data_IF_559323229649
#
_entry.id   IF_559323229649
#
_cell.length_a   1.000
_cell.length_b   1.000
_cell.length_c   1.000
_cell.angle_alpha   90.00
_cell.angle_beta   90.00
_cell.angle_gamma   90.00
#
_symmetry.space_group_name_H-M   'P 1'
#
loop_
_entity.id
_entity.type
_entity.pdbx_description
1 polymer ?
#
# COMPACT_ATOMS: atom_id res chain seq x y z
N UNK A 1 8.26 -42.54 -0.33
CA UNK A 1 9.35 -42.34 -0.57
C UNK A 1 10.08 -41.21 -1.76
N UNK A 2 11.92 -40.68 -1.46
CA UNK A 2 11.94 -40.00 -2.35
C UNK A 2 12.36 -40.56 -3.96
N UNK A 3 12.11 -39.85 -4.41
CA UNK A 3 12.20 -40.15 -6.13
C UNK A 3 14.10 -39.85 -6.41
N UNK A 4 14.77 -40.70 -7.05
CA UNK A 4 15.84 -40.57 -7.29
C UNK A 4 16.69 -39.22 -8.15
N UNK A 5 17.50 -38.44 -7.55
CA UNK A 5 17.94 -37.58 -7.66
C UNK A 5 17.83 -36.71 -9.29
N UNK A 6 17.49 -37.67 -10.32
CA UNK A 6 17.76 -37.30 -11.73
C UNK A 6 18.76 -36.29 -12.38
N UNK A 7 18.67 -35.96 -13.03
CA UNK A 7 19.31 -34.95 -13.72
C UNK A 7 19.00 -33.98 -14.25
N UNK A 8 20.40 -32.83 -13.79
CA UNK A 8 19.98 -31.62 -14.64
C UNK A 8 20.59 -31.39 -15.67
N UNK A 9 19.71 -30.40 -16.47
CA UNK A 9 18.44 -30.26 -17.47
C UNK A 9 18.98 -28.32 -17.72
N UNK A 10 19.12 -28.04 -19.08
CA UNK A 10 18.65 -26.59 -19.62
C UNK A 10 16.95 -27.11 -20.02
N UNK A 11 16.61 -25.75 -19.24
CA UNK A 11 14.85 -25.76 -19.42
C UNK A 11 15.10 -24.58 -20.15
N UNK A 12 15.19 -24.94 -21.98
CA UNK A 12 14.89 -23.98 -23.22
C UNK A 12 13.60 -23.20 -23.19
N UNK A 13 12.65 -23.87 -22.90
CA UNK A 13 10.83 -22.75 -22.43
C UNK A 13 11.48 -21.47 -21.72
N UNK A 14 12.42 -22.01 -20.74
CA UNK A 14 12.39 -21.02 -19.67
C UNK A 14 13.23 -20.37 -19.85
N UNK A 15 14.24 -20.65 -20.82
CA UNK A 15 15.71 -20.03 -20.76
C UNK A 15 16.75 -20.07 -19.49
N UNK A 16 16.06 -21.22 -18.82
CA UNK A 16 17.49 -21.57 -17.97
C UNK A 16 18.57 -22.59 -18.36
N UNK A 17 19.55 -22.53 -17.84
CA UNK A 17 20.57 -22.86 -18.44
C UNK A 17 20.64 -24.23 -17.36
N UNK A 18 21.44 -25.40 -17.98
CA UNK A 18 22.09 -26.54 -17.14
C UNK A 18 22.88 -26.01 -15.99
N UNK A 19 23.42 -25.07 -15.56
CA UNK A 19 24.71 -24.54 -14.55
C UNK A 19 23.47 -24.34 -13.73
N UNK A 20 22.49 -23.53 -14.29
CA UNK A 20 21.90 -22.63 -12.93
C UNK A 20 20.66 -24.10 -12.29
N UNK A 21 20.28 -24.82 -13.07
CA UNK A 21 19.62 -26.28 -12.77
C UNK A 21 20.60 -27.04 -11.79
N UNK A 22 21.67 -27.30 -12.25
CA UNK A 22 22.68 -28.15 -11.70
C UNK A 22 22.91 -27.46 -10.14
N UNK A 23 22.72 -26.33 -10.20
CA UNK A 23 23.39 -25.30 -8.78
C UNK A 23 22.24 -25.50 -8.00
N UNK A 24 21.25 -25.03 -8.33
CA UNK A 24 20.06 -25.49 -7.44
C UNK A 24 19.47 -26.72 -7.28
N UNK A 25 19.67 -28.09 -7.56
CA UNK A 25 19.36 -29.07 -7.56
C UNK A 25 18.03 -29.39 -8.50
N UNK A 26 17.60 -28.78 -9.37
CA UNK A 26 16.62 -28.59 -10.11
C UNK A 26 16.78 -29.77 -11.20
N UNK A 27 16.09 -30.63 -11.04
CA UNK A 27 16.45 -31.84 -12.00
C UNK A 27 15.28 -32.37 -13.02
N UNK A 28 15.41 -33.19 -13.95
CA UNK A 28 14.55 -34.04 -14.61
C UNK A 28 14.55 -35.19 -13.89
N UNK A 29 13.49 -36.06 -13.91
CA UNK A 29 13.32 -37.78 -13.64
C UNK A 29 12.27 -37.63 -13.90
N UNK A 30 11.40 -39.44 -13.34
CA UNK A 30 10.34 -39.79 -13.78
C UNK A 30 9.58 -40.36 -12.33
N UNK A 31 8.61 -39.97 -12.41
CA UNK A 31 7.26 -40.04 -11.99
C UNK A 31 5.93 -40.93 -12.50
N UNK A 32 5.63 -41.96 -11.91
CA UNK A 32 4.63 -43.05 -13.12
C UNK A 32 4.62 -42.99 -14.19
N UNK A 33 5.86 -43.30 -14.45
CA UNK A 33 5.81 -43.67 -16.31
C UNK A 33 6.02 -42.14 -16.66
N UNK A 34 6.15 -40.91 -16.23
CA UNK A 34 6.44 -39.97 -17.32
C UNK A 34 7.19 -38.77 -16.57
N UNK A 35 7.36 -38.29 -17.34
CA UNK A 35 8.74 -37.02 -17.08
C UNK A 35 8.50 -35.83 -16.82
N UNK A 36 8.94 -35.96 -15.24
CA UNK A 36 9.06 -34.83 -14.33
C UNK A 36 10.28 -33.74 -13.96
N UNK A 37 9.48 -32.68 -13.52
CA UNK A 37 10.88 -31.56 -13.26
C UNK A 37 10.64 -32.00 -11.91
N UNK A 38 11.88 -32.18 -11.44
CA UNK A 38 12.04 -32.20 -9.47
C UNK A 38 12.66 -30.76 -9.25
N UNK A 39 12.17 -30.35 -8.12
CA UNK A 39 13.11 -29.54 -7.62
C UNK A 39 13.55 -30.07 -5.48
N UNK A 40 14.60 -30.90 -5.50
CA UNK A 40 15.20 -31.47 -4.81
C UNK A 40 15.40 -30.31 -3.56
N UNK A 41 14.84 -30.36 -2.41
CA UNK A 41 14.74 -29.67 -1.02
C UNK A 41 15.82 -30.51 -0.25
N UNK A 42 17.02 -29.00 0.35
CA UNK A 42 17.96 -29.45 1.34
C UNK A 42 17.83 -29.56 2.41
N UNK A 43 17.98 -30.37 3.60
CA UNK A 43 18.32 -30.18 4.89
C UNK A 43 19.70 -29.63 5.23
N UNK A 44 19.73 -28.91 6.76
CA UNK A 44 20.82 -28.25 6.84
C UNK A 44 22.61 -28.83 6.76
N UNK A 45 22.31 -30.28 6.91
CA UNK A 45 22.92 -31.46 6.35
C UNK A 45 23.56 -31.80 5.40
N UNK A 46 22.62 -30.73 3.88
CA UNK A 46 22.60 -31.17 3.01
C UNK A 46 22.48 -32.48 2.17
N UNK A 47 21.67 -32.74 2.56
CA UNK A 47 20.66 -34.31 2.04
C UNK A 47 19.69 -33.94 1.79
N UNK A 48 19.09 -34.92 0.72
CA UNK A 48 17.68 -34.37 0.34
C UNK A 48 16.85 -35.20 1.22
N UNK A 49 15.73 -33.90 1.80
CA UNK A 49 14.80 -34.11 2.96
C UNK A 49 13.16 -34.01 2.19
N UNK A 50 13.23 -33.22 0.59
CA UNK A 50 11.84 -32.91 0.55
C UNK A 50 11.89 -33.25 -1.47
N UNK A 51 10.98 -33.45 -2.40
CA UNK A 51 11.22 -32.63 -3.19
C UNK A 51 9.86 -32.76 -3.76
N UNK A 52 9.48 -31.55 -4.69
CA UNK A 52 8.60 -30.99 -5.51
C UNK A 52 8.50 -31.43 -6.41
N UNK A 53 7.79 -31.95 -6.86
CA UNK A 53 7.54 -32.68 -8.47
C UNK A 53 6.23 -31.59 -9.35
N UNK A 54 6.93 -31.51 -10.66
CA UNK A 54 6.24 -30.55 -11.11
C UNK A 54 5.58 -31.82 -12.38
N UNK A 55 4.05 -32.03 -12.64
CA UNK A 55 3.61 -32.74 -13.67
C UNK A 55 3.50 -32.24 -14.57
N UNK A 56 3.27 -32.70 -15.67
CA UNK A 56 3.19 -32.31 -17.18
C UNK A 56 1.64 -31.56 -17.54
N UNK A 57 0.69 -31.82 -16.63
CA UNK A 57 -0.50 -31.23 -15.88
C UNK A 57 -0.39 -29.90 -15.31
N UNK A 58 0.46 -29.80 -15.10
CA UNK A 58 1.04 -27.86 -14.45
C UNK A 58 0.81 -28.24 -12.65
N UNK A 59 0.13 -29.53 -12.62
CA UNK A 59 0.34 -29.67 -11.05
C UNK A 59 1.41 -30.17 -10.47
N UNK A 60 1.60 -29.91 -8.73
CA UNK A 60 2.57 -30.03 -8.02
C UNK A 60 2.21 -30.88 -7.14
N UNK A 61 3.78 -31.96 -6.77
CA UNK A 61 3.27 -32.75 -5.45
C UNK A 61 4.56 -32.94 -4.91
N UNK A 62 4.15 -32.62 -3.56
CA UNK A 62 5.15 -33.06 -2.86
C UNK A 62 6.05 -34.27 -2.08
N UNK A 63 6.82 -34.72 -1.94
CA UNK A 63 7.38 -36.03 -1.78
C UNK A 63 8.14 -36.05 -0.52
N UNK A 64 8.67 -36.84 0.39
CA UNK A 64 9.67 -36.62 1.76
C UNK A 64 8.73 -35.90 2.56
N UNK A 65 9.79 -34.95 3.61
CA UNK A 65 9.38 -34.25 4.47
C UNK A 65 9.04 -32.91 4.28
N UNK A 66 8.04 -32.59 3.67
CA UNK A 66 7.62 -31.08 3.43
C UNK A 66 7.80 -29.95 4.57
N UNK A 67 7.70 -30.70 6.12
CA UNK A 67 8.10 -29.91 7.00
C UNK A 67 9.12 -29.52 7.18
N UNK A 68 10.04 -29.95 6.56
CA UNK A 68 11.65 -29.83 7.21
C UNK A 68 12.06 -29.27 6.06
N UNK A 69 11.81 -29.19 5.18
CA UNK A 69 12.57 -28.47 3.59
C UNK A 69 11.52 -26.91 4.11
N UNK A 70 13.30 -26.52 3.90
CA UNK A 70 13.35 -24.92 4.20
C UNK A 70 12.67 -24.50 3.41
N UNK A 71 13.51 -23.17 2.99
CA UNK A 71 13.64 -21.99 1.68
C UNK A 71 14.35 -23.20 0.80
N UNK A 72 13.69 -23.24 -0.42
CA UNK A 72 14.36 -23.66 -1.76
C UNK A 72 15.27 -22.87 -2.52
N UNK A 73 16.95 -23.72 -2.32
CA UNK A 73 17.92 -23.25 -2.29
C UNK A 73 18.83 -22.47 -1.23
N UNK A 74 17.97 -22.66 -0.39
CA UNK A 74 18.62 -21.98 1.19
C UNK A 74 19.82 -22.90 1.60
N UNK A 75 20.75 -23.79 1.18
CA UNK A 75 21.48 -24.31 1.62
C UNK A 75 23.09 -24.27 0.63
N UNK A 76 22.50 -23.05 -0.15
CA UNK A 76 23.58 -22.84 -1.45
C UNK A 76 24.14 -21.39 -0.61
N UNK A 77 23.93 -21.06 0.34
CA UNK A 77 24.25 -19.72 0.62
C UNK A 77 24.34 -20.02 2.39
N UNK A 78 25.39 -19.07 2.69
CA UNK A 78 25.65 -19.07 4.22
C UNK A 78 24.76 -18.21 5.10
N UNK A 79 24.41 -18.18 6.38
CA UNK A 79 23.87 -17.23 7.14
C UNK A 79 25.06 -16.00 7.18
N UNK A 80 23.51 -14.80 7.06
CA UNK A 80 24.65 -13.49 6.90
C UNK A 80 24.58 -12.57 5.59
N UNK A 81 24.81 -11.68 5.19
CA UNK A 81 25.16 -10.90 4.11
C UNK A 81 24.46 -9.67 3.63
N UNK A 82 24.94 -8.86 2.79
CA UNK A 82 23.96 -7.66 2.55
C UNK A 82 22.99 -7.93 1.63
N UNK A 83 22.61 -8.77 1.17
CA UNK A 83 21.10 -9.23 0.38
C UNK A 83 20.65 -10.41 0.34
N UNK A 84 19.26 -10.90 0.37
CA UNK A 84 18.68 -11.88 0.26
C UNK A 84 17.92 -11.70 -0.89
N UNK A 85 17.24 -12.35 -2.05
CA UNK A 85 15.87 -12.30 -2.89
C UNK A 85 15.37 -13.09 -2.22
N UNK A 86 14.05 -13.43 -2.42
CA UNK A 86 13.05 -14.41 -2.13
C UNK A 86 12.02 -14.52 -2.86
N UNK A 87 11.69 -15.22 -3.50
CA UNK A 87 10.51 -16.11 -4.92
C UNK A 87 9.53 -16.34 -4.28
N UNK A 88 8.37 -16.64 -5.39
CA UNK A 88 7.34 -17.38 -5.13
C UNK A 88 7.42 -18.92 -5.45
N UNK A 89 8.28 -18.92 -6.09
CA UNK A 89 8.44 -20.02 -7.10
C UNK A 89 10.33 -20.08 -7.26
N UNK A 90 10.62 -21.84 -7.46
CA UNK A 90 11.86 -22.64 -7.53
C UNK A 90 12.26 -21.99 -8.35
N UNK A 91 11.60 -22.35 -9.88
CA UNK A 91 11.57 -21.63 -11.54
C UNK A 91 12.16 -19.84 -11.19
N UNK A 92 11.40 -19.06 -10.69
CA UNK A 92 11.67 -17.84 -10.37
C UNK A 92 13.06 -17.37 -9.75
N UNK A 93 13.58 -18.44 -8.77
CA UNK A 93 14.74 -18.06 -7.67
C UNK A 93 15.65 -19.05 -8.91
N UNK A 94 15.66 -19.50 -9.72
CA UNK A 94 16.79 -20.13 -10.72
C UNK A 94 16.63 -18.55 -11.75
N UNK A 95 15.59 -17.96 -12.38
CA UNK A 95 15.26 -16.91 -12.99
C UNK A 95 16.03 -15.90 -12.65
N UNK A 96 16.30 -15.40 -11.37
CA UNK A 96 16.93 -14.64 -10.92
C UNK A 96 18.24 -14.74 -10.55
N UNK A 97 18.28 -16.37 -9.91
CA UNK A 97 19.50 -16.44 -9.81
C UNK A 97 20.95 -16.09 -10.94
N UNK A 98 20.12 -16.64 -12.21
CA UNK A 98 20.78 -16.99 -13.30
C UNK A 98 21.15 -15.73 -14.05
N UNK A 99 20.01 -14.29 -13.86
CA UNK A 99 20.30 -13.44 -14.20
C UNK A 99 21.48 -12.30 -13.38
N UNK A 100 21.56 -12.87 -11.71
CA UNK A 100 22.45 -11.88 -11.02
C UNK A 100 23.93 -13.12 -11.61
N UNK A 101 24.15 -14.07 -12.84
CA UNK A 101 25.52 -14.80 -12.69
C UNK A 101 25.52 -15.43 -11.72
N UNK A 102 24.07 -16.54 -11.02
CA UNK A 102 24.55 -17.66 -9.91
C UNK A 102 25.35 -17.22 -8.46
N UNK A 103 25.76 -15.60 -8.21
CA UNK A 103 26.74 -15.49 -7.51
C UNK A 103 26.16 -15.09 -5.91
N UNK A 104 24.96 -14.36 -6.12
CA UNK A 104 24.26 -13.93 -5.09
C UNK A 104 22.80 -14.61 -4.45
N UNK A 105 22.98 -14.57 -3.13
CA UNK A 105 21.74 -15.24 -2.37
C UNK A 105 20.38 -14.75 -2.91
N UNK A 106 19.39 -16.02 -3.48
CA UNK A 106 18.12 -16.30 -4.07
C UNK A 106 17.71 -17.33 -3.07
N UNK A 107 16.36 -17.41 -2.92
CA UNK A 107 16.08 -18.71 -2.36
C UNK A 107 14.49 -18.39 -2.94
N UNK A 108 13.22 -19.56 -3.13
CA UNK A 108 12.20 -19.19 -2.88
C UNK A 108 11.33 -19.94 -1.87
N UNK A 109 10.44 -19.71 -1.68
CA UNK A 109 8.88 -20.26 -0.83
C UNK A 109 8.67 -21.81 -1.41
N UNK A 110 8.45 -22.70 -0.53
CA UNK A 110 8.03 -23.78 -1.10
C UNK A 110 6.67 -23.96 -1.53
N UNK A 111 5.38 -23.37 -0.84
CA UNK A 111 4.18 -23.67 -0.79
C UNK A 111 3.02 -22.65 -1.35
N UNK A 112 3.95 -21.73 -2.48
CA UNK A 112 3.09 -20.55 -3.34
C UNK A 112 2.68 -19.05 -2.35
N UNK A 113 2.08 -18.61 -3.01
CA UNK A 113 1.37 -17.43 -2.09
C UNK A 113 0.61 -17.69 -0.85
N UNK A 114 -0.18 -18.58 -0.92
CA UNK A 114 -1.16 -18.71 0.63
C UNK A 114 -0.13 -19.03 1.77
N UNK A 115 0.78 -19.97 1.46
CA UNK A 115 2.20 -20.45 2.70
C UNK A 115 2.79 -19.63 2.75
N UNK A 116 2.93 -18.43 1.53
CA UNK A 116 4.56 -17.66 2.35
C UNK A 116 4.86 -17.46 3.59
N UNK A 117 3.76 -17.00 4.43
CA UNK A 117 4.29 -16.51 5.69
C UNK A 117 4.99 -17.51 6.92
N UNK A 118 4.08 -18.75 6.76
CA UNK A 118 4.45 -19.86 6.99
C UNK A 118 5.39 -20.13 6.71
N UNK A 119 6.16 -20.42 6.05
CA UNK A 119 7.62 -20.65 5.09
C UNK A 119 8.36 -19.72 5.23
N UNK A 120 8.14 -18.53 5.31
CA UNK A 120 9.30 -17.51 5.44
C UNK A 120 9.48 -17.68 7.55
N UNK A 121 8.51 -17.93 7.95
CA UNK A 121 8.61 -17.80 9.45
C UNK A 121 9.67 -19.34 9.96
N UNK A 122 9.61 -20.29 9.44
CA UNK A 122 10.22 -21.43 9.52
C UNK A 122 11.72 -21.06 9.23
N UNK A 123 12.27 -20.65 8.36
CA UNK A 123 13.40 -20.35 8.06
C UNK A 123 13.67 -18.57 8.47
N UNK A 124 12.97 -17.93 9.50
CA UNK A 124 12.85 -16.69 9.76
C UNK A 124 14.44 -16.54 10.24
N UNK A 125 15.05 -16.93 11.23
CA UNK A 125 16.37 -16.75 11.74
C UNK A 125 17.59 -16.50 10.35
N UNK A 126 17.25 -17.90 9.61
CA UNK A 126 18.06 -17.48 7.99
C UNK A 126 17.38 -16.33 7.30
N UNK A 127 16.56 -15.73 7.20
CA UNK A 127 16.41 -14.57 6.55
C UNK A 127 16.80 -13.19 7.22
N UNK A 128 16.60 -13.39 9.09
CA UNK A 128 17.07 -12.11 9.38
C UNK A 128 18.34 -12.05 9.84
N UNK A 129 19.16 -13.06 9.32
CA UNK A 129 20.36 -12.73 9.15
C UNK A 129 21.32 -12.01 8.04
N UNK A 130 20.19 -11.14 7.56
CA UNK A 130 20.71 -10.35 5.84
C UNK A 130 20.49 -9.22 6.32
N UNK A 131 21.29 -7.91 6.36
CA UNK A 131 21.11 -6.68 6.30
C UNK A 131 19.83 -6.39 5.60
N UNK A 132 19.37 -6.57 4.26
CA UNK A 132 18.28 -6.28 3.40
C UNK A 132 17.83 -7.86 2.60
N UNK A 133 16.49 -7.87 2.84
CA UNK A 133 15.83 -9.08 2.21
C UNK A 133 14.66 -8.18 1.18
N UNK A 134 14.74 -8.83 -0.41
CA UNK A 134 14.07 -8.35 -1.30
C UNK A 134 13.06 -9.54 -1.34
N UNK A 135 11.74 -9.16 -1.25
CA UNK A 135 10.44 -9.94 -1.32
C UNK A 135 10.57 -9.74 -2.82
N UNK A 136 10.50 -10.35 -3.87
CA UNK A 136 9.98 -10.63 -5.57
C UNK A 136 9.13 -11.87 -6.01
N UNK A 137 7.72 -11.33 -5.22
CA UNK A 137 6.38 -12.25 -5.56
C UNK A 137 6.04 -12.13 -7.13
N UNK A 138 5.02 -13.13 -7.33
CA UNK A 138 4.16 -12.81 -8.34
C UNK A 138 3.34 -11.61 -8.41
N UNK A 139 3.68 -11.26 -9.11
CA UNK A 139 2.73 -9.53 -9.92
C UNK A 139 1.04 -9.82 -10.12
N UNK A 140 0.82 -10.73 -9.01
CA UNK A 140 -0.79 -10.79 -9.27
C UNK A 140 -1.28 -10.33 -7.83
N UNK A 141 -2.49 -10.39 -7.31
CA UNK A 141 -2.98 -9.66 -6.08
C UNK A 141 -2.87 -10.73 -5.03
N UNK A 142 -2.73 -11.80 -5.27
CA UNK A 142 -2.13 -13.48 -4.02
C UNK A 142 -0.66 -12.91 -3.74
N UNK A 143 -0.02 -12.78 -4.50
CA UNK A 143 1.38 -12.39 -4.63
C UNK A 143 1.57 -11.34 -3.61
N UNK A 144 1.08 -10.49 -4.54
CA UNK A 144 1.64 -8.92 -3.39
C UNK A 144 1.07 -9.04 -2.32
N UNK A 145 -0.28 -9.65 -2.14
CA UNK A 145 -0.62 -9.67 -0.28
C UNK A 145 0.56 -10.66 0.24
N UNK A 146 0.47 -11.64 0.11
CA UNK A 146 1.76 -12.49 0.48
C UNK A 146 3.09 -11.52 0.62
N UNK A 147 3.48 -10.83 -0.07
CA UNK A 147 4.76 -10.20 0.20
C UNK A 147 4.64 -9.48 1.11
N UNK A 148 3.22 -8.44 1.18
CA UNK A 148 2.95 -7.56 2.39
C UNK A 148 3.24 -8.54 3.76
N UNK A 149 2.24 -9.32 3.64
CA UNK A 149 2.36 -10.43 4.99
C UNK A 149 3.88 -10.72 5.39
N UNK A 150 4.65 -11.63 4.39
CA UNK A 150 6.10 -11.72 4.90
C UNK A 150 7.16 -10.34 5.50
N UNK A 151 6.32 -9.99 4.59
CA UNK A 151 7.41 -8.16 4.65
C UNK A 151 7.06 -8.02 6.55
N UNK A 152 5.79 -8.11 6.88
CA UNK A 152 5.32 -8.34 8.24
C UNK A 152 6.12 -8.93 9.52
N UNK A 153 6.94 -9.95 9.08
CA UNK A 153 7.58 -11.08 9.73
C UNK A 153 8.53 -9.77 9.86
N UNK A 154 9.34 -9.43 9.34
CA UNK A 154 10.63 -8.70 9.52
C UNK A 154 10.81 -7.68 9.98
N UNK A 155 12.32 -7.28 10.64
CA UNK A 155 12.64 -6.01 11.48
C UNK A 155 12.37 -4.98 10.26
N UNK A 156 12.02 -3.90 11.44
CA UNK A 156 11.70 -2.58 10.29
C UNK A 156 13.03 -2.39 9.48
N UNK A 157 12.41 -1.41 8.64
CA UNK A 157 13.58 -1.13 7.15
C UNK A 157 14.01 -2.38 6.73
N UNK A 158 14.18 -3.59 6.75
CA UNK A 158 14.94 -5.35 6.21
C UNK A 158 13.82 -5.65 5.46
N UNK A 159 13.05 -5.64 5.46
CA UNK A 159 12.36 -5.99 3.95
C UNK A 159 11.80 -5.09 2.87
N UNK A 160 12.10 -5.25 2.02
CA UNK A 160 12.23 -4.32 0.39
C UNK A 160 10.69 -5.37 -0.43
N UNK A 161 9.84 -4.71 -1.00
CA UNK A 161 9.32 -5.14 -1.98
C UNK A 161 9.74 -5.16 -3.40
N UNK A 162 9.50 -5.52 -4.16
CA UNK A 162 9.88 -5.15 -5.76
C UNK A 162 9.10 -5.08 -6.66
N UNK A 163 9.02 -4.84 -7.55
CA UNK A 163 7.91 -4.68 -8.47
C UNK A 163 8.38 -4.48 -9.97
N UNK A 164 8.09 -5.64 -10.63
CA UNK A 164 8.28 -6.19 -11.36
C UNK A 164 7.02 -5.86 -12.78
N UNK A 165 7.63 -5.52 -14.05
CA UNK A 165 7.24 -5.36 -15.32
C UNK A 165 6.28 -6.54 -16.11
N UNK A 166 6.57 -7.78 -15.33
CA UNK A 166 5.95 -9.09 -16.34
C UNK A 166 5.32 -9.43 -14.87
N UNK A 167 4.69 -11.31 -14.98
CA UNK A 167 4.04 -11.50 -14.17
C UNK A 167 5.13 -12.08 -12.59
N UNK A 168 6.25 -12.40 -13.41
CA UNK A 168 6.95 -12.91 -12.58
C UNK A 168 8.61 -13.61 -13.31
N UNK A 169 9.44 -13.50 -12.36
CA UNK A 169 10.65 -13.99 -12.68
C UNK A 169 10.99 -14.14 -13.50
N UNK A 170 10.77 -15.28 -14.00
CA UNK A 170 10.83 -16.25 -15.25
C UNK A 170 10.17 -15.84 -16.31
N UNK A 171 9.07 -14.84 -16.11
CA UNK A 171 8.04 -14.46 -17.33
C UNK A 171 9.49 -13.81 -18.06
N UNK A 172 10.01 -12.34 -17.08
CA UNK A 172 11.03 -11.64 -17.25
C UNK A 172 12.05 -12.18 -17.87
N UNK A 173 12.39 -13.47 -17.56
CA UNK A 173 14.23 -13.65 -18.21
C UNK A 173 13.77 -14.41 -19.42
N UNK A 174 12.19 -15.11 -19.92
CA UNK A 174 11.97 -15.82 -20.89
C UNK A 174 11.83 -14.64 -22.12
N UNK A 175 11.08 -12.86 -21.57
CA UNK A 175 11.13 -12.23 -22.52
C UNK A 175 12.30 -11.01 -22.65
N UNK A 176 13.61 -11.52 -22.12
CA UNK A 176 14.51 -11.15 -22.73
C UNK A 176 14.87 -9.85 -21.83
N UNK A 177 14.13 -9.78 -20.45
CA UNK A 177 14.03 -8.36 -19.59
C UNK A 177 14.78 -8.68 -18.11
N UNK A 178 16.65 -9.49 -18.67
CA UNK A 178 17.00 -9.54 -17.59
C UNK A 178 17.67 -8.50 -16.95
N UNK A 179 17.98 -7.24 -17.47
CA UNK A 179 18.27 -5.95 -17.18
C UNK A 179 17.48 -5.58 -16.38
N UNK A 180 16.29 -5.64 -17.01
CA UNK A 180 15.13 -4.88 -15.80
C UNK A 180 14.89 -5.61 -14.61
N UNK A 181 14.75 -6.95 -15.03
CA UNK A 181 15.26 -7.59 -13.55
C UNK A 181 15.90 -7.41 -12.09
N UNK A 182 17.28 -6.93 -12.89
CA UNK A 182 17.94 -6.88 -11.74
C UNK A 182 17.62 -5.31 -11.49
N UNK A 183 17.44 -4.67 -12.24
CA UNK A 183 16.34 -2.88 -11.71
C UNK A 183 15.59 -3.17 -10.93
N UNK A 184 14.90 -3.78 -11.14
CA UNK A 184 14.07 -4.65 -10.44
C UNK A 184 14.13 -4.67 -8.73
N UNK A 185 15.24 -5.21 -8.21
CA UNK A 185 16.14 -5.72 -7.23
C UNK A 185 16.16 -4.24 -6.26
N UNK A 186 17.25 -3.80 -7.56
CA UNK A 186 17.92 -2.82 -6.44
C UNK A 186 16.99 -1.75 -6.40
N UNK A 187 15.48 -1.51 -7.12
CA UNK A 187 14.94 -0.17 -6.64
C UNK A 187 13.51 -0.50 -5.86
N UNK A 188 14.05 -1.74 -5.30
CA UNK A 188 12.86 -2.72 -4.44
C UNK A 188 12.74 -1.30 -3.00
N UNK A 189 11.20 -1.32 -2.98
CA UNK A 189 10.95 -0.20 -2.09
C UNK A 189 11.10 -0.95 -0.87
N UNK A 190 11.29 0.12 0.05
CA UNK A 190 11.54 -0.48 1.62
C UNK A 190 9.71 -0.96 2.13
N UNK A 191 9.45 -1.98 2.74
CA UNK A 191 8.37 -1.79 3.35
C UNK A 191 8.15 -1.13 4.16
N UNK A 192 6.84 -0.35 4.68
CA UNK A 192 6.56 0.47 5.87
C UNK A 192 5.06 -0.19 6.21
N UNK A 193 4.91 -0.08 7.60
CA UNK A 193 3.44 -0.18 7.90
C UNK A 193 2.84 1.19 7.51
N UNK A 194 1.73 0.77 7.55
CA UNK A 194 1.09 2.27 6.40
C UNK A 194 1.00 3.62 7.95
N UNK A 195 1.24 4.47 7.35
CA UNK A 195 1.34 5.81 8.35
C UNK A 195 2.98 5.63 8.86
N UNK A 196 3.96 4.88 8.60
CA UNK A 196 5.47 5.63 9.13
C UNK A 196 6.09 5.72 8.26
N UNK A 197 6.86 6.67 8.15
CA UNK A 197 8.05 7.21 7.40
C UNK A 197 9.10 7.12 8.19
N UNK A 198 10.15 7.54 7.00
CA UNK A 198 11.43 7.32 7.57
C UNK A 198 11.68 8.73 7.62
N UNK A 199 12.31 9.50 8.48
CA UNK A 199 12.81 10.81 8.18
C UNK A 199 13.67 11.36 7.13
N UNK A 200 14.35 10.06 6.48
CA UNK A 200 15.49 10.05 5.75
C UNK A 200 14.71 10.52 4.07
N UNK A 201 13.15 10.16 4.42
CA UNK A 201 13.04 10.03 2.46
C UNK A 201 11.65 10.82 2.94
N UNK A 202 11.80 12.00 3.88
CA UNK A 202 10.85 13.15 3.70
C UNK A 202 11.28 14.13 3.48
N UNK A 203 12.87 14.05 2.45
CA UNK A 203 13.51 15.46 2.13
C UNK A 203 13.08 15.76 0.85
N UNK A 204 12.31 15.00 -0.36
CA UNK A 204 11.45 15.40 -1.17
C UNK A 204 10.46 15.85 -0.85
N UNK A 205 9.29 16.04 -0.08
CA UNK A 205 8.41 16.15 0.73
C UNK A 205 8.79 18.10 1.03
N UNK A 206 9.78 17.59 2.24
CA UNK A 206 9.91 19.05 3.12
C UNK A 206 10.80 20.19 2.01
N UNK A 207 11.00 19.86 0.88
CA UNK A 207 11.64 20.30 0.13
C UNK A 207 11.43 20.91 -0.87
N UNK A 208 10.08 20.52 -1.70
CA UNK A 208 9.40 20.91 -2.13
C UNK A 208 8.14 22.02 -1.73
N UNK A 209 8.10 23.41 -2.36
CA UNK A 209 7.10 24.61 -1.11
C UNK A 209 5.72 24.63 -1.44
N UNK A 210 4.97 24.19 -0.13
CA UNK A 210 3.49 24.49 -0.12
C UNK A 210 2.95 25.21 -0.74
N UNK A 211 2.60 25.07 -2.12
CA UNK A 211 1.83 26.18 -3.01
C UNK A 211 0.48 25.70 -3.04
N UNK A 212 -0.38 25.84 -1.97
CA UNK A 212 -1.45 25.06 -1.73
C UNK A 212 -2.22 26.68 -1.45
N UNK A 213 -3.62 27.59 -2.49
CA UNK A 213 -3.94 28.35 -2.22
C UNK A 213 -4.60 28.51 -0.83
N UNK A 214 -4.65 29.92 -0.13
CA UNK A 214 -5.22 30.18 1.20
C UNK A 214 -6.23 31.07 0.73
N UNK A 215 -7.61 30.93 1.77
CA UNK A 215 -8.93 31.67 1.80
C UNK A 215 -8.21 32.45 2.75
N UNK A 216 -8.70 34.00 2.35
CA UNK A 216 -8.79 34.68 3.94
C UNK A 216 -9.55 34.08 4.98
N UNK A 217 -9.88 34.82 6.13
CA UNK A 217 -10.62 34.56 7.16
C UNK A 217 -11.51 36.20 7.18
N UNK A 218 -13.02 35.88 7.39
CA UNK A 218 -13.46 37.80 7.29
C UNK A 218 -12.94 38.11 8.53
N UNK A 219 -12.12 38.01 9.37
CA UNK A 219 -11.36 38.76 10.37
C UNK A 219 -9.83 38.31 10.00
N UNK A 220 -9.76 39.91 9.57
CA UNK A 220 -8.05 40.17 9.09
C UNK A 220 -7.04 39.86 10.69
N UNK A 221 -7.57 40.12 11.94
CA UNK A 221 -6.35 39.85 12.72
C UNK A 221 -5.84 38.38 13.14
N UNK A 222 -7.02 37.24 12.24
CA UNK A 222 -7.41 36.16 12.11
C UNK A 222 -6.05 35.64 11.15
N UNK A 223 -6.11 36.54 10.07
CA UNK A 223 -5.44 36.02 8.84
C UNK A 223 -4.22 36.64 8.93
N UNK A 224 -3.86 37.41 9.88
CA UNK A 224 -2.30 37.87 9.96
C UNK A 224 -1.77 36.46 10.82
N UNK A 225 -2.32 35.88 11.56
CA UNK A 225 -1.81 35.08 12.22
C UNK A 225 -1.54 33.52 11.85
N UNK A 226 -2.59 33.35 10.75
CA UNK A 226 -3.26 31.96 10.47
C UNK A 226 -2.43 31.74 8.85
N UNK A 227 -2.65 32.66 7.90
CA UNK A 227 -2.57 33.28 6.96
C UNK A 227 -3.79 32.52 6.06
N UNK A 228 -4.57 32.80 6.52
CA UNK A 228 -5.92 32.59 5.95
C UNK A 228 -5.99 30.67 6.33
N UNK A 229 -7.12 30.23 5.50
CA UNK A 229 -7.46 28.69 5.71
C UNK A 229 -7.28 28.11 4.40
N UNK A 230 -7.04 26.35 4.13
CA UNK A 230 -6.25 26.03 3.02
C UNK A 230 -7.36 24.60 3.19
N UNK A 231 -7.58 23.88 2.02
CA UNK A 231 -8.11 22.77 1.66
C UNK A 231 -7.31 21.60 2.55
N UNK A 232 -8.37 20.88 3.09
CA UNK A 232 -7.62 19.88 3.98
C UNK A 232 -6.88 19.95 5.00
N UNK A 233 -7.12 21.11 5.93
CA UNK A 233 -7.04 21.74 7.56
C UNK A 233 -7.98 21.40 8.34
N UNK A 234 -8.18 20.74 9.32
CA UNK A 234 -9.26 20.75 10.28
C UNK A 234 -8.84 21.99 11.45
N UNK A 235 -10.09 22.73 11.22
CA UNK A 235 -10.02 23.97 12.44
C UNK A 235 -10.96 23.92 13.29
N UNK A 236 -10.50 23.40 14.51
CA UNK A 236 -11.58 23.29 15.60
C UNK A 236 -11.40 25.16 16.48
N UNK A 237 -12.86 25.34 16.41
CA UNK A 237 -13.21 26.53 16.81
C UNK A 237 -14.13 26.55 18.15
N UNK A 238 -13.24 26.47 19.28
CA UNK A 238 -13.57 26.59 21.33
C UNK A 238 -14.26 27.73 22.10
N UNK A 239 -14.83 28.11 22.44
CA UNK A 239 -15.47 28.80 23.67
C UNK A 239 -16.46 28.41 24.38
N UNK A 240 -16.96 29.16 25.83
CA UNK A 240 -17.50 29.27 26.51
C UNK A 240 -19.31 28.96 25.71
N UNK A 241 -20.24 28.56 26.32
CA UNK A 241 -21.51 28.67 26.18
C UNK A 241 -22.01 29.91 25.74
N UNK A 242 -22.44 30.64 24.86
CA UNK A 242 -23.48 31.79 24.75
C UNK A 242 -22.30 32.55 23.72
N UNK A 243 -20.80 32.63 23.83
CA UNK A 243 -20.06 33.75 23.02
C UNK A 243 -20.05 34.15 21.79
N UNK A 244 -21.33 33.10 21.16
CA UNK A 244 -20.78 33.29 19.79
C UNK A 244 -20.13 32.29 18.70
N UNK A 245 -19.70 31.21 19.28
CA UNK A 245 -19.25 30.23 17.97
C UNK A 245 -20.05 30.00 17.07
N UNK A 246 -21.01 29.88 16.80
CA UNK A 246 -21.96 29.16 15.76
C UNK A 246 -22.15 30.82 15.28
N UNK A 247 -22.32 31.84 15.75
CA UNK A 247 -22.63 33.00 14.75
C UNK A 247 -20.81 33.39 13.99
N UNK A 248 -19.68 32.88 14.41
CA UNK A 248 -18.16 32.85 13.76
C UNK A 248 -18.50 31.91 12.57
N UNK A 249 -18.58 30.36 12.73
CA UNK A 249 -19.05 29.46 11.81
C UNK A 249 -19.95 29.93 10.57
N UNK A 250 -21.11 30.68 10.88
CA UNK A 250 -21.80 31.50 9.80
C UNK A 250 -21.11 32.57 9.14
N UNK A 251 -20.40 33.13 9.70
CA UNK A 251 -19.91 34.31 9.38
C UNK A 251 -18.38 33.54 8.11
N UNK A 252 -17.74 32.85 8.76
CA UNK A 252 -17.11 32.08 7.82
C UNK A 252 -17.24 31.21 6.36
N UNK A 253 -18.46 30.95 7.15
CA UNK A 253 -19.31 29.95 5.84
C UNK A 253 -20.06 30.95 4.93
N UNK A 254 -20.55 32.28 5.38
CA UNK A 254 -21.17 33.39 4.38
C UNK A 254 -20.06 33.74 3.66
N UNK A 255 -18.66 34.16 4.14
CA UNK A 255 -17.70 34.50 3.55
C UNK A 255 -16.79 33.57 2.66
N UNK A 256 -17.07 32.43 2.84
CA UNK A 256 -16.49 31.45 1.56
C UNK A 256 -17.46 31.03 0.36
N UNK A 257 -18.71 31.45 0.71
CA UNK A 257 -19.79 31.18 -0.04
C UNK A 257 -19.67 32.49 -0.80
N UNK A 258 -19.38 33.61 -0.61
CA UNK A 258 -18.65 34.61 -1.34
C UNK A 258 -17.42 34.75 -2.02
N UNK A 259 -16.53 34.21 -1.74
CA UNK A 259 -15.12 33.87 -2.49
C UNK A 259 -15.40 32.92 -3.62
N UNK A 260 -16.40 32.53 -3.58
CA UNK A 260 -16.91 31.32 -4.93
C UNK A 260 -16.90 30.00 -4.29
N UNK A 261 -16.94 29.42 -2.93
CA UNK A 261 -16.65 27.90 -2.70
C UNK A 261 -18.02 27.76 -2.25
N UNK A 262 -17.83 26.38 -2.48
CA UNK A 262 -19.22 25.46 -2.24
C UNK A 262 -19.21 25.13 -0.25
N UNK A 263 -20.06 25.07 -0.46
CA UNK A 263 -20.17 25.17 1.95
C UNK A 263 -20.82 24.33 2.39
N UNK A 264 -20.82 23.11 2.93
CA UNK A 264 -21.73 22.28 3.69
C UNK A 264 -21.67 22.34 4.76
N UNK A 265 -23.00 23.14 5.69
CA UNK A 265 -23.14 23.25 7.08
C UNK A 265 -23.69 22.62 7.45
N UNK A 266 -22.93 21.68 8.63
CA UNK A 266 -23.64 20.88 9.55
C UNK A 266 -24.05 21.43 10.99
N UNK A 267 -25.38 21.99 11.09
CA UNK A 267 -25.91 22.73 12.76
C UNK A 267 -26.43 20.87 13.35
N UNK A 268 -26.18 20.93 14.54
CA UNK A 268 -26.51 19.63 15.18
C UNK A 268 -27.66 19.90 15.92
N UNK A 269 -27.09 21.20 16.74
CA UNK A 269 -28.36 22.55 17.47
C UNK A 269 -29.54 23.06 17.08
N UNK A 270 -29.60 23.20 15.70
CA UNK A 270 -30.62 23.93 15.48
C UNK A 270 -31.20 23.25 13.87
N UNK A 271 -32.35 23.79 13.95
CA UNK A 271 -33.31 23.35 12.36
C UNK A 271 -32.47 24.61 11.15
N UNK A 272 -32.46 23.69 9.70
CA UNK A 272 -31.98 24.35 8.40
C UNK A 272 -32.77 25.69 8.59
N UNK A 273 -33.62 25.78 8.76
CA UNK A 273 -34.72 27.38 9.19
C UNK A 273 -34.03 27.78 9.32
N UNK A 274 -33.84 27.98 10.66
CA UNK A 274 -32.61 29.14 11.53
C UNK A 274 -31.25 29.41 10.70
N UNK A 275 -30.60 28.41 10.61
CA UNK A 275 -29.56 28.34 9.80
C UNK A 275 -30.00 29.36 8.78
N UNK A 276 -30.68 29.07 7.90
CA UNK A 276 -31.31 29.90 6.94
C UNK A 276 -31.48 31.30 6.94
N UNK A 277 -32.11 31.68 8.00
CA UNK A 277 -32.63 32.61 8.41
C UNK A 277 -31.55 33.88 8.94
N UNK A 278 -30.48 33.31 9.80
CA UNK A 278 -29.21 33.68 10.41
C UNK A 278 -27.97 33.88 9.45
N UNK A 279 -28.16 33.20 8.63
CA UNK A 279 -27.05 33.57 7.13
C UNK A 279 -27.71 34.76 6.19
N UNK A 280 -28.95 34.78 5.79
CA UNK A 280 -29.51 35.72 5.60
C UNK A 280 -29.65 36.90 6.22
N UNK A 281 -29.53 37.30 7.75
CA UNK A 281 -29.41 38.26 8.20
C UNK A 281 -28.03 38.75 7.81
N UNK A 282 -26.81 38.01 7.75
CA UNK A 282 -25.60 38.16 7.97
C UNK A 282 -25.83 39.24 6.54
N UNK A 283 -26.19 38.87 5.30
CA UNK A 283 -26.06 39.21 4.01
C UNK A 283 -26.99 40.74 4.23
N UNK A 284 -28.47 41.16 5.13
CA UNK A 284 -28.65 42.31 5.70
C UNK A 284 -28.26 43.16 6.32
N UNK A 285 -27.08 42.46 7.03
CA UNK A 285 -26.47 43.46 8.34
C UNK A 285 -27.76 43.34 9.44
N UNK A 286 -28.67 42.31 9.44
CA UNK A 286 -29.81 42.75 10.09
C UNK A 286 -29.79 41.24 11.16
N UNK A 287 -30.61 41.19 12.26
CA UNK A 287 -30.52 40.05 13.08
C UNK A 287 -32.19 39.34 12.84
N UNK A 288 -32.02 38.68 11.78
CA UNK A 288 -33.81 38.64 11.10
C UNK A 288 -34.06 37.41 12.02
N UNK A 289 -33.30 36.68 12.90
CA UNK A 289 -33.75 35.91 13.61
C UNK A 289 -34.70 36.24 14.85
N UNK A 290 -34.34 37.41 15.31
CA UNK A 290 -34.95 38.47 16.37
C UNK A 290 -36.39 39.23 15.58
N UNK A 291 -36.00 39.70 14.85
CA UNK A 291 -37.27 40.75 14.33
C UNK A 291 -37.26 40.86 12.91
N UNK A 292 -37.81 40.80 12.08
CA UNK A 292 -38.23 41.01 10.80
C UNK A 292 -38.82 42.56 10.19
N UNK A 293 -39.32 43.40 11.19
CA UNK A 293 -40.00 44.59 11.50
C UNK A 293 -38.95 45.17 10.41
N UNK A 294 -40.28 46.22 9.41
CA UNK A 294 -39.54 46.46 8.56
C UNK A 294 -38.87 45.95 7.22
N UNK A 295 -38.68 44.46 6.76
CA UNK A 295 -37.81 43.83 5.97
C UNK A 295 -39.36 43.52 5.20
N UNK A 296 -39.39 43.81 3.56
CA UNK A 296 -40.18 43.38 2.97
C UNK A 296 -39.66 42.00 2.08
N UNK A 297 -41.19 41.76 1.77
CA UNK A 297 -40.84 40.11 0.80
C UNK A 297 -39.54 39.86 -0.18
N UNK A 298 -39.15 41.23 -1.46
CA UNK A 298 -38.63 41.39 -1.84
C UNK A 298 -37.19 41.51 -1.64
N UNK A 299 -36.62 42.32 -0.42
CA UNK A 299 -35.67 42.44 0.56
C UNK A 299 -35.16 40.88 1.26
N UNK A 300 -36.17 40.45 1.93
CA UNK A 300 -35.87 38.43 2.01
C UNK A 300 -35.22 37.51 1.03
N UNK A 301 -36.15 38.02 -0.38
CA UNK A 301 -36.05 36.94 -1.55
C UNK A 301 -34.75 37.31 -2.01
N UNK A 302 -34.31 38.30 -1.95
CA UNK A 302 -32.91 39.23 -2.41
C UNK A 302 -31.90 38.42 -1.37
N UNK A 303 -31.80 38.19 -0.07
CA UNK A 303 -31.15 37.59 0.80
C UNK A 303 -30.75 36.49 0.65
N UNK A 304 -32.18 35.76 0.26
CA UNK A 304 -32.17 34.15 0.00
C UNK A 304 -30.91 34.05 -1.26
N UNK A 305 -31.41 34.98 -1.85
CA UNK A 305 -30.42 34.35 -3.36
C UNK A 305 -29.16 34.48 -2.97
N UNK A 306 -28.52 35.24 -2.54
CA UNK A 306 -27.58 35.83 -2.27
C UNK A 306 -26.81 34.58 -1.12
N UNK A 307 -27.07 34.24 -0.52
CA UNK A 307 -26.97 32.95 0.81
C UNK A 307 -27.26 31.73 0.51
N UNK A 308 -28.11 31.17 1.11
CA UNK A 308 -28.55 29.70 1.08
C UNK A 308 -29.01 29.65 -0.64
N UNK A 309 -29.74 30.30 -1.42
CA UNK A 309 -30.31 30.36 -2.92
C UNK A 309 -29.52 30.36 -3.84
N UNK A 310 -28.69 30.30 -3.19
CA UNK A 310 -27.23 30.77 -4.79
C UNK A 310 -26.71 29.29 -4.75
N UNK A 311 -26.79 28.37 -4.88
CA UNK A 311 -26.45 26.86 -5.28
C UNK A 311 -24.66 26.48 -4.56
N UNK A 312 -24.33 27.37 -3.72
CA UNK A 312 -23.28 27.10 -2.91
C UNK A 312 -23.13 26.70 -1.67
N UNK A 313 -24.62 26.75 -0.97
CA UNK A 313 -24.75 26.13 0.62
C UNK A 313 -25.48 24.89 0.23
N UNK A 314 -24.84 24.11 1.12
CA UNK A 314 -25.52 22.46 1.72
C UNK A 314 -25.77 22.67 2.92
N UNK A 315 -27.01 22.53 3.00
CA UNK A 315 -27.37 22.64 4.73
C UNK A 315 -27.87 21.04 4.91
N UNK A 316 -27.57 20.21 6.48
CA UNK A 316 -27.72 19.41 6.48
C UNK A 316 -28.97 19.26 7.11
N UNK A 317 -30.19 18.66 6.93
CA UNK A 317 -31.61 18.92 7.52
C UNK A 317 -31.49 17.06 8.68
N UNK A 318 -30.69 17.69 9.78
CA UNK A 318 -31.04 16.64 10.95
C UNK A 318 -30.86 17.73 12.37
N UNK A 319 -31.37 16.87 12.90
CA UNK A 319 -31.19 17.44 14.50
C UNK A 319 -30.74 16.40 15.41
N UNK A 320 -29.81 16.63 16.53
CA UNK A 320 -29.53 15.84 17.43
C UNK A 320 -28.24 15.03 16.54
N UNK A 321 -27.95 13.92 17.50
CA UNK A 321 -26.69 13.24 17.23
C UNK A 321 -26.39 12.31 15.90
N UNK A 322 -25.60 12.18 15.04
CA UNK A 322 -25.21 11.90 13.67
C UNK A 322 -23.88 10.64 13.68
N UNK A 323 -24.20 9.12 13.37
CA UNK A 323 -23.36 8.13 12.99
C UNK A 323 -22.47 8.97 12.01
N UNK A 324 -21.44 8.65 11.96
CA UNK A 324 -19.76 9.02 11.17
C UNK A 324 -20.22 8.41 9.35
N UNK A 325 -21.02 7.48 9.37
CA UNK A 325 -21.23 6.69 8.31
C UNK A 325 -22.42 7.44 7.44
N UNK A 326 -22.88 8.27 8.01
CA UNK A 326 -23.91 8.82 7.25
C UNK A 326 -23.68 10.32 7.09
N UNK A 327 -22.07 10.73 7.03
CA UNK A 327 -21.28 12.08 6.66
C UNK A 327 -21.19 11.80 5.03
#
# INVERSE_FOLDING_TARGET
GLLPFGEAQALGKRKLTEETCKKFGYTIGEYQGQKVQIANYRGKDGSVVAQKIRLPNKNFKFLGDAKAAGLYGQHLWRDGGKMLVITEGEICALSMSQAQGNKFPVVSINSGAAGAKRCVQNSLEFVESYEKVIIMFDNDTAGQTAAVEVAQLLSPGKAHIATLSENDPSDMLVNGKTRELIEAMWSAKVYRPDGIISGEDLWDAVSTEDTTPSIPYPFPGLNTKTRGMRRGELVTITAGSGVGKSQVCREIAYHLSNEGESVGYIALEENVRHTAISLMGLAMDKPLHLSRDGVTEEEMRDAFNKTVGNSRFFLYDHFGSMQTDNL
#
